data_IF_256974438470
#
_entry.id   IF_256974438470
#
_cell.length_a   1.000
_cell.length_b   1.000
_cell.length_c   1.000
_cell.angle_alpha   90.00
_cell.angle_beta   90.00
_cell.angle_gamma   90.00
#
_symmetry.space_group_name_H-M   'P 1'
#
loop_
_entity.id
_entity.type
_entity.pdbx_description
1 polymer ?
#
# COMPACT_ATOMS: atom_id res chain seq x y z
N UNK A 1 -23.83 -7.64 7.77
CA UNK A 1 -23.39 -8.68 7.79
C UNK A 1 -23.29 -9.24 8.86
N UNK A 2 -22.48 -8.66 9.97
CA UNK A 2 -23.63 -8.84 11.83
C UNK A 2 -24.18 -8.11 12.32
N UNK A 3 -24.24 -7.63 12.21
CA UNK A 3 -25.68 -6.12 12.33
C UNK A 3 -26.90 -6.28 11.93
N UNK A 4 -26.88 -6.54 10.86
CA UNK A 4 -28.03 -7.30 10.21
C UNK A 4 -28.92 -8.70 10.94
N UNK A 5 -27.72 -9.37 11.36
CA UNK A 5 -28.30 -11.00 12.01
C UNK A 5 -28.70 -10.27 13.56
N UNK A 6 -27.80 -9.66 14.18
CA UNK A 6 -27.28 -9.19 15.50
C UNK A 6 -27.76 -7.52 15.47
N UNK A 7 -29.37 -7.27 15.97
CA UNK A 7 -28.93 -5.96 15.64
C UNK A 7 -28.37 -5.19 16.68
N UNK A 8 -28.52 -5.92 18.08
CA UNK A 8 -27.71 -4.98 19.45
C UNK A 8 -26.08 -5.72 19.50
N UNK A 9 -25.40 -5.38 18.21
CA UNK A 9 -24.20 -5.51 18.37
C UNK A 9 -23.83 -4.17 18.13
N UNK A 10 -22.59 -3.91 19.24
CA UNK A 10 -21.86 -2.42 19.18
C UNK A 10 -20.52 -3.32 18.10
N UNK A 11 -19.89 -1.27 17.72
CA UNK A 11 -18.66 -2.24 16.71
C UNK A 11 -17.76 -1.03 17.16
N UNK A 12 -16.47 -1.67 18.11
CA UNK A 12 -15.48 -0.91 18.17
C UNK A 12 -14.55 -0.99 17.13
N UNK A 13 -13.58 0.37 16.57
CA UNK A 13 -12.52 0.32 15.66
C UNK A 13 -11.50 0.24 16.77
N UNK A 14 -10.92 -0.84 17.15
CA UNK A 14 -9.62 -0.65 17.81
C UNK A 14 -8.27 -0.99 17.15
N UNK A 15 -8.66 -0.19 15.39
CA UNK A 15 -7.15 -0.26 14.90
C UNK A 15 -7.11 1.13 15.71
N UNK A 16 -5.04 1.26 16.00
CA UNK A 16 -4.18 2.14 16.16
C UNK A 16 -4.28 3.77 15.24
N UNK A 17 -4.50 4.66 15.69
CA UNK A 17 -4.14 5.79 15.46
C UNK A 17 -3.63 5.88 14.32
N UNK A 18 -2.10 5.57 14.55
CA UNK A 18 -0.82 5.35 13.88
C UNK A 18 -1.11 4.47 12.55
N UNK A 19 -1.62 3.27 12.52
CA UNK A 19 -1.79 2.49 11.38
C UNK A 19 -3.07 3.35 10.20
N UNK A 20 -3.61 4.20 10.97
CA UNK A 20 -4.94 5.33 10.19
C UNK A 20 -4.12 6.38 9.29
N UNK A 21 -3.43 7.24 10.28
CA UNK A 21 -2.49 8.27 9.70
C UNK A 21 -1.77 7.82 8.69
N UNK A 22 -1.13 6.32 8.73
CA UNK A 22 -0.77 5.53 7.54
C UNK A 22 -1.01 5.93 6.53
N UNK A 23 -2.06 4.81 6.54
CA UNK A 23 -3.25 4.63 5.37
C UNK A 23 -3.57 5.98 4.95
N UNK A 24 -3.69 6.73 5.73
CA UNK A 24 -4.51 7.82 5.01
C UNK A 24 -3.31 9.06 4.45
N UNK A 25 -1.65 9.00 4.57
CA UNK A 25 -1.13 9.30 4.27
C UNK A 25 -0.47 8.79 3.13
N UNK A 26 -0.65 7.54 3.09
CA UNK A 26 -0.71 6.66 1.82
C UNK A 26 -1.48 6.89 0.83
N UNK A 27 -2.76 6.78 1.13
CA UNK A 27 -3.88 7.43 0.18
C UNK A 27 -3.52 8.70 -0.37
N UNK A 28 -3.11 9.67 0.62
CA UNK A 28 -3.06 10.91 0.02
C UNK A 28 -1.66 11.29 -1.06
N UNK A 29 -0.66 10.60 -1.00
CA UNK A 29 0.65 10.20 -1.70
C UNK A 29 0.32 9.90 -2.94
N UNK A 30 -0.80 8.62 -2.89
CA UNK A 30 -1.26 8.04 -4.04
C UNK A 30 -1.33 9.01 -5.07
N UNK A 31 -2.54 9.82 -4.35
CA UNK A 31 -3.38 11.22 -5.60
C UNK A 31 -2.21 11.83 -6.73
N UNK A 32 -1.34 11.92 -5.88
CA UNK A 32 0.43 12.55 -7.23
C UNK A 32 0.41 11.56 -7.87
N UNK A 33 0.56 10.10 -7.61
CA UNK A 33 1.05 9.15 -8.27
C UNK A 33 0.48 8.53 -9.67
N UNK A 34 0.92 8.06 -10.49
CA UNK A 34 0.06 7.27 -11.96
C UNK A 34 -0.27 5.75 -11.37
N UNK A 35 1.04 5.13 -10.37
CA UNK A 35 1.25 4.02 -10.20
C UNK A 35 1.73 3.96 -8.62
N UNK A 36 1.82 2.67 -7.48
CA UNK A 36 2.33 2.65 -5.98
C UNK A 36 2.48 1.41 -6.13
N UNK A 37 3.78 1.83 -5.44
CA UNK A 37 4.45 0.03 -5.27
C UNK A 37 4.48 0.18 -4.01
N UNK A 38 3.64 -0.82 -3.17
CA UNK A 38 3.70 -1.24 -1.76
C UNK A 38 4.60 -2.29 -1.29
N UNK A 39 5.78 -2.36 -0.56
CA UNK A 39 7.25 -3.51 -0.36
C UNK A 39 6.74 -3.50 1.09
N UNK A 40 6.64 -5.61 0.81
CA UNK A 40 6.28 -6.09 2.03
C UNK A 40 5.80 -7.36 1.56
N UNK A 41 5.99 -7.93 2.57
CA UNK A 41 5.05 -9.56 2.42
C UNK A 41 3.65 -9.71 2.09
N UNK A 42 3.70 -10.61 1.43
CA UNK A 42 2.21 -11.29 1.12
C UNK A 42 1.62 -11.91 2.76
N UNK A 43 2.45 -12.11 3.82
CA UNK A 43 2.14 -12.61 4.74
C UNK A 43 1.34 -11.16 5.92
N UNK A 44 1.78 -10.37 5.24
CA UNK A 44 1.24 -8.58 5.97
C UNK A 44 -0.08 -8.04 5.78
N UNK A 45 -0.86 -8.17 7.00
CA UNK A 45 -2.21 -7.93 6.74
C UNK A 45 -1.84 -6.05 6.51
N UNK A 46 -1.29 -5.75 7.32
CA UNK A 46 -1.00 -4.18 7.14
C UNK A 46 -0.52 -4.06 5.51
N UNK A 47 0.52 -4.44 5.07
CA UNK A 47 0.97 -4.18 3.60
C UNK A 47 -0.14 -4.34 2.89
N UNK A 48 -1.17 -5.65 2.63
CA UNK A 48 -2.14 -5.72 2.12
C UNK A 48 -3.04 -4.47 2.12
N UNK A 49 -3.30 -4.00 3.34
CA UNK A 49 -4.19 -3.14 3.46
C UNK A 49 -3.72 -1.67 2.93
N UNK A 50 -2.45 -1.50 2.90
CA UNK A 50 -1.81 -0.58 2.13
C UNK A 50 -2.73 -0.34 0.95
N UNK A 51 -2.05 -1.62 -0.01
CA UNK A 51 -2.53 -1.37 -1.26
C UNK A 51 -4.06 -1.55 -1.78
N UNK A 52 -4.83 -2.38 -0.48
CA UNK A 52 -6.28 -2.42 -0.42
C UNK A 52 -6.82 -0.79 -0.37
N UNK A 53 -6.41 0.24 0.47
CA UNK A 53 -6.90 1.21 0.37
C UNK A 53 -6.08 2.29 -0.56
N UNK A 54 -5.04 1.97 -1.26
CA UNK A 54 -4.64 2.51 -2.76
C UNK A 54 -5.87 2.22 -3.39
N UNK A 55 -6.23 1.24 -3.80
CA UNK A 55 -6.56 1.15 -4.76
C UNK A 55 -8.49 1.60 -4.45
N UNK A 56 -8.66 1.31 -3.70
CA UNK A 56 -10.06 1.81 -2.96
C UNK A 56 -10.59 2.92 -3.21
N UNK A 57 -9.72 4.14 -2.58
CA UNK A 57 -9.42 5.14 -1.54
C UNK A 57 -9.03 6.44 -2.73
N UNK A 58 -7.93 6.12 -3.08
CA UNK A 58 -7.10 6.78 -3.90
C UNK A 58 -7.35 6.50 -5.35
N UNK A 59 -7.88 5.35 -6.21
CA UNK A 59 -8.06 5.20 -7.58
C UNK A 59 -7.18 4.84 -8.58
N UNK A 60 -5.53 4.52 -7.37
CA UNK A 60 -4.29 4.49 -8.13
C UNK A 60 -4.32 2.92 -8.81
N UNK A 61 -3.65 2.85 -9.32
CA UNK A 61 -2.96 0.92 -9.58
C UNK A 61 -2.22 1.18 -8.26
N UNK A 62 -2.06 -0.05 -7.37
CA UNK A 62 -1.11 -0.10 -6.23
C UNK A 62 -0.83 -1.60 -6.73
N UNK A 63 0.73 -1.94 -6.42
CA UNK A 63 1.32 -3.46 -6.31
C UNK A 63 2.06 -3.71 -5.24
N UNK A 64 1.68 -4.84 -4.69
CA UNK A 64 2.67 -5.55 -3.25
C UNK A 64 4.09 -6.24 -3.63
N UNK A 65 4.82 -6.31 -3.41
CA UNK A 65 6.25 -6.16 -3.70
C UNK A 65 6.89 -7.29 -2.46
N UNK A 66 7.41 -8.31 -2.70
CA UNK A 66 8.20 -8.62 -1.69
C UNK A 66 9.92 -8.12 -1.52
N UNK A 67 10.41 -8.47 -3.00
CA UNK A 67 11.77 -7.35 -3.39
C UNK A 67 11.39 -6.70 -4.42
N UNK A 68 12.51 -5.74 -4.57
CA UNK A 68 13.13 -5.12 -5.93
C UNK A 68 13.18 -5.76 -7.06
N UNK A 69 12.77 -7.22 -7.11
CA UNK A 69 12.67 -8.12 -8.05
C UNK A 69 11.49 -8.44 -8.95
N UNK A 70 10.41 -8.05 -7.90
CA UNK A 70 9.39 -8.44 -7.84
C UNK A 70 8.32 -7.40 -9.30
N UNK A 71 9.24 -6.41 -9.21
CA UNK A 71 8.50 -4.99 -10.05
C UNK A 71 8.45 -5.48 -10.77
N UNK A 72 6.93 -5.05 -12.00
CA UNK A 72 7.15 -5.92 -13.48
C UNK A 72 6.90 -4.34 -14.60
N UNK A 73 8.30 -4.82 -15.15
CA UNK A 73 8.26 -3.06 -16.13
C UNK A 73 7.09 -2.75 -16.80
N UNK A 74 5.74 -3.62 -17.46
CA UNK A 74 3.90 -3.31 -17.24
C UNK A 74 3.72 -2.66 -16.34
N UNK A 75 4.06 -2.33 -15.62
CA UNK A 75 3.35 -1.75 -14.50
C UNK A 75 4.19 0.22 -13.93
N UNK A 76 4.96 0.22 -15.24
CA UNK A 76 5.67 1.43 -14.88
C UNK A 76 5.58 1.77 -16.76
N UNK A 77 5.13 1.08 -17.68
CA UNK A 77 4.94 1.59 -18.79
C UNK A 77 3.65 2.88 -19.02
N UNK A 78 3.98 4.21 -19.97
CA UNK A 78 3.27 5.02 -19.69
C UNK A 78 2.97 6.10 -18.60
N UNK A 79 3.77 5.72 -17.13
CA UNK A 79 3.55 6.27 -16.57
C UNK A 79 4.64 7.32 -16.11
N UNK A 80 4.34 8.40 -15.26
CA UNK A 80 5.64 9.39 -14.96
C UNK A 80 5.90 9.72 -13.40
N UNK A 81 4.46 8.96 -12.62
CA UNK A 81 5.11 9.42 -11.23
C UNK A 81 4.72 7.83 -10.57
N UNK A 82 5.55 7.39 -10.00
CA UNK A 82 5.49 6.48 -9.32
C UNK A 82 6.02 6.48 -8.21
N UNK A 83 4.83 6.08 -7.46
CA UNK A 83 4.76 6.09 -5.56
C UNK A 83 5.34 5.21 -4.66
N UNK A 84 6.21 4.83 -3.94
CA UNK A 84 6.91 4.23 -3.07
C UNK A 84 6.78 4.08 -1.45
N UNK A 85 6.15 3.14 -1.32
CA UNK A 85 5.71 3.16 0.24
C UNK A 85 5.86 1.26 0.88
N UNK A 86 6.31 1.44 2.36
CA UNK A 86 6.14 0.20 2.50
C UNK A 86 5.18 -0.16 4.12
N UNK A 87 5.36 -1.73 4.09
CA UNK A 87 4.70 -2.07 5.51
C UNK A 87 5.24 -1.18 7.00
N UNK A 88 4.97 -1.46 7.76
CA UNK A 88 5.73 -1.09 8.77
C UNK A 88 6.41 -2.53 9.53
N UNK A 89 6.32 -3.30 8.96
CA UNK A 89 6.96 -4.68 9.42
C UNK A 89 8.43 -5.11 8.00
N UNK A 90 7.99 -4.14 7.27
CA UNK A 90 9.10 -4.13 6.17
C UNK A 90 10.69 -3.40 6.11
N UNK A 91 11.75 -4.22 5.85
CA UNK A 91 13.15 -3.64 6.59
C UNK A 91 13.04 -2.28 5.16
N UNK A 92 13.58 -1.02 5.83
CA UNK A 92 14.16 -0.21 4.95
C UNK A 92 14.87 -0.81 4.21
N UNK A 93 15.91 -1.09 4.03
CA UNK A 93 17.08 -1.96 3.00
C UNK A 93 15.79 -2.21 1.14
N UNK A 94 15.18 -2.64 1.74
CA UNK A 94 14.22 -4.02 0.49
C UNK A 94 13.20 -2.32 -0.24
N UNK A 95 12.84 -1.35 0.80
CA UNK A 95 12.26 -0.23 0.27
C UNK A 95 13.81 0.63 -0.58
N UNK A 96 14.35 0.55 -0.18
CA UNK A 96 15.58 1.13 -1.13
C UNK A 96 16.09 0.70 -2.33
N UNK A 97 16.26 -0.80 -2.17
CA UNK A 97 16.27 -1.56 -3.41
C UNK A 97 15.24 -1.00 -4.72
N UNK A 98 14.23 -1.05 -4.04
CA UNK A 98 13.36 -0.64 -5.07
C UNK A 98 13.14 0.74 -5.65
N UNK A 99 13.68 1.39 -4.69
CA UNK A 99 13.66 2.95 -5.53
C UNK A 99 15.04 3.38 -6.26
N UNK A 100 16.06 2.24 -5.62
CA UNK A 100 17.08 2.37 -6.74
C UNK A 100 17.09 1.46 -7.96
N UNK A 101 16.34 0.46 -7.93
CA UNK A 101 15.23 0.09 -9.41
C UNK A 101 15.09 1.05 -10.13
N UNK A 102 13.78 1.73 -9.32
CA UNK A 102 13.05 2.69 -10.11
C UNK A 102 13.89 3.76 -10.66
N UNK A 103 15.27 4.67 -10.08
CA UNK A 103 15.63 5.67 -10.32
C UNK A 103 16.65 5.04 -11.71
N UNK A 104 17.30 3.62 -12.11
CA UNK A 104 18.12 3.10 -13.06
C UNK A 104 16.90 2.92 -14.48
N UNK A 105 15.93 2.87 -14.18
CA UNK A 105 15.24 2.41 -15.17
C UNK A 105 14.30 3.80 -15.89
#
# INVERSE_FOLDING_TARGET
>A
RVRDKYPQTEAYNEICRATQDRQEAAVEAAKECDVVIVVGSERSSNSKRLVQVVRELAHKPAYLVDTAKDVKPEWLQGKQRVGVTSGASTPTQLTREVIELLEAL
#
